data_IF_933632851405
#
_entry.id   IF_933632851405
#
_cell.length_a   1.000
_cell.length_b   1.000
_cell.length_c   1.000
_cell.angle_alpha   90.00
_cell.angle_beta   90.00
_cell.angle_gamma   90.00
#
_symmetry.space_group_name_H-M   'P 1'
#
loop_
_entity.id
_entity.type
_entity.pdbx_description
1 polymer ?
#
# COMPACT_ATOMS: atom_id res chain seq x y z
N UNK A 1 14.16 -38.92 22.00
CA UNK A 1 12.93 -38.21 21.01
C UNK A 1 12.33 -37.44 21.80
N UNK A 2 12.92 -36.09 21.77
CA UNK A 2 11.76 -34.75 22.11
C UNK A 2 11.66 -33.91 21.21
N UNK A 3 10.19 -34.39 21.12
CA UNK A 3 9.72 -33.44 19.76
C UNK A 3 9.37 -31.81 20.68
N UNK A 4 10.06 -30.77 20.10
CA UNK A 4 9.76 -29.40 20.24
C UNK A 4 8.57 -28.95 19.79
N UNK A 5 7.31 -29.00 20.48
CA UNK A 5 6.37 -28.42 19.63
C UNK A 5 6.68 -26.95 19.42
N UNK A 6 6.96 -26.45 18.20
CA UNK A 6 6.91 -25.02 18.10
C UNK A 6 5.49 -24.76 16.95
N UNK A 7 4.32 -24.06 18.37
CA UNK A 7 2.94 -23.93 17.90
C UNK A 7 3.75 -22.26 17.78
N UNK A 8 3.75 -22.29 16.73
CA UNK A 8 3.64 -20.96 15.90
C UNK A 8 2.50 -20.73 15.84
N UNK A 9 1.53 -19.48 16.74
CA UNK A 9 0.47 -19.14 17.22
C UNK A 9 -0.12 -18.79 15.94
N UNK A 10 -0.63 -19.34 14.94
CA UNK A 10 -1.30 -19.34 13.52
C UNK A 10 -2.98 -18.48 13.88
N UNK A 11 -2.89 -17.88 14.81
CA UNK A 11 -4.31 -16.93 15.05
C UNK A 11 -4.33 -16.13 13.84
N UNK A 12 -5.26 -16.11 13.07
CA UNK A 12 -5.92 -14.94 11.79
C UNK A 12 -6.38 -14.10 12.94
N UNK A 13 -6.79 -13.72 14.28
CA UNK A 13 -7.28 -12.61 14.69
C UNK A 13 -6.64 -11.38 14.88
N UNK A 14 -6.75 -10.39 14.90
CA UNK A 14 -6.31 -9.23 14.76
C UNK A 14 -5.78 -8.96 16.71
N UNK A 15 -4.51 -8.24 16.80
CA UNK A 15 -4.96 -7.74 18.11
C UNK A 15 -5.91 -6.44 18.44
N UNK A 16 -6.16 -6.89 20.05
CA UNK A 16 -6.88 -5.45 20.62
C UNK A 16 -6.22 -4.16 20.07
N UNK A 17 -5.15 -4.09 20.44
CA UNK A 17 -4.71 -2.59 20.19
C UNK A 17 -3.43 -3.02 19.57
N UNK A 18 -3.25 -1.86 18.62
CA UNK A 18 -1.93 -2.18 17.90
C UNK A 18 -0.93 -0.79 18.10
N UNK A 19 0.89 -0.53 18.26
CA UNK A 19 1.56 0.33 18.31
C UNK A 19 1.53 0.97 17.14
N UNK A 20 1.23 1.84 16.44
CA UNK A 20 1.60 2.20 15.34
C UNK A 20 2.82 2.32 15.11
N UNK A 21 4.12 2.07 14.28
CA UNK A 21 5.58 2.67 14.31
C UNK A 21 5.57 3.81 13.84
N UNK A 22 6.16 4.95 13.87
CA UNK A 22 7.56 5.65 12.86
C UNK A 22 7.58 5.20 11.94
N UNK A 23 7.87 5.68 10.48
CA UNK A 23 8.58 4.86 9.69
C UNK A 23 9.47 6.39 9.03
N UNK A 24 10.61 6.16 8.00
CA UNK A 24 11.27 6.74 7.63
C UNK A 24 11.04 6.77 6.22
N UNK A 25 11.24 7.59 5.66
CA UNK A 25 11.65 8.03 3.81
C UNK A 25 12.73 9.28 3.96
N UNK A 26 12.73 9.12 2.58
CA UNK A 26 13.95 10.14 2.37
C UNK A 26 13.51 11.06 2.03
N UNK A 27 11.87 11.35 1.74
CA UNK A 27 11.49 13.22 1.29
C UNK A 27 10.54 13.43 2.42
N UNK A 28 10.22 12.23 3.22
CA UNK A 28 9.34 12.20 4.22
C UNK A 28 9.04 11.55 5.65
N UNK A 29 9.02 11.99 6.61
CA UNK A 29 8.96 11.08 7.89
C UNK A 29 7.20 10.95 8.01
N UNK A 30 6.75 9.53 8.00
CA UNK A 30 5.91 9.21 8.97
C UNK A 30 5.56 8.92 10.02
N UNK A 31 4.29 9.34 11.02
CA UNK A 31 4.07 9.50 12.15
C UNK A 31 2.71 8.51 12.31
N UNK A 32 2.41 7.73 13.53
CA UNK A 32 1.23 7.88 13.72
C UNK A 32 0.08 9.34 13.56
N UNK A 33 -0.73 9.28 12.82
CA UNK A 33 -1.78 10.16 12.82
C UNK A 33 -2.30 10.67 14.16
N UNK A 34 -2.56 11.69 14.54
CA UNK A 34 -4.02 11.93 15.55
C UNK A 34 -4.87 12.99 15.01
N UNK A 35 -6.01 12.81 16.16
CA UNK A 35 -7.02 13.71 15.72
C UNK A 35 -7.08 15.13 15.41
N UNK A 36 -5.83 16.15 15.97
CA UNK A 36 -5.60 17.59 15.89
C UNK A 36 -4.76 17.08 14.02
N UNK A 37 -4.49 16.48 13.48
CA UNK A 37 -4.20 16.29 12.09
C UNK A 37 -5.15 16.84 11.65
N UNK A 38 -6.86 16.24 11.45
CA UNK A 38 -7.49 16.65 10.60
C UNK A 38 -7.72 18.11 10.29
N UNK A 39 -7.72 18.74 11.08
CA UNK A 39 -7.50 20.67 11.35
C UNK A 39 -6.95 20.50 10.24
N UNK A 40 -5.50 20.03 10.10
CA UNK A 40 -4.77 20.92 9.11
C UNK A 40 -4.76 20.54 7.72
N UNK A 41 -5.28 18.73 7.74
CA UNK A 41 -5.86 18.58 6.15
C UNK A 41 -6.73 19.37 5.30
N UNK A 42 -7.78 19.97 6.39
CA UNK A 42 -8.58 21.19 5.98
C UNK A 42 -7.50 22.69 5.26
N UNK A 43 -6.58 22.76 6.01
CA UNK A 43 -5.67 23.67 5.56
C UNK A 43 -5.00 23.42 4.60
N UNK A 44 -4.55 22.53 4.31
CA UNK A 44 -3.99 22.08 3.21
C UNK A 44 -5.14 21.76 1.96
N UNK A 45 -5.88 22.15 2.03
CA UNK A 45 -6.83 22.00 1.27
C UNK A 45 -6.74 20.55 0.58
N UNK A 46 -6.64 19.75 1.38
CA UNK A 46 -6.39 18.51 0.94
C UNK A 46 -7.78 17.46 0.59
N UNK A 47 -8.72 17.59 0.35
CA UNK A 47 -9.92 17.28 -0.01
C UNK A 47 -10.29 18.30 -1.59
N UNK A 48 -9.96 19.22 -1.88
CA UNK A 48 -9.82 20.13 -3.10
C UNK A 48 -10.23 18.66 -4.65
N UNK A 49 -10.57 19.03 -5.24
CA UNK A 49 -11.11 18.13 -6.54
C UNK A 49 -10.92 16.55 -5.82
N UNK A 50 -11.65 15.85 -5.00
CA UNK A 50 -11.64 14.85 -4.56
C UNK A 50 -12.46 13.97 -5.36
N UNK A 51 -13.43 14.57 -5.85
CA UNK A 51 -14.41 13.92 -6.81
C UNK A 51 -13.80 13.43 -8.08
N UNK A 52 -12.40 13.94 -8.71
CA UNK A 52 -11.51 13.72 -9.91
C UNK A 52 -10.83 12.88 -9.31
N UNK A 53 -10.32 12.69 -8.11
CA UNK A 53 -9.21 11.77 -8.08
C UNK A 53 -9.54 10.71 -7.60
N UNK A 54 -10.53 10.66 -6.20
CA UNK A 54 -10.86 9.40 -5.80
C UNK A 54 -13.35 9.21 -6.02
N UNK A 55 -13.26 9.64 -6.92
CA UNK A 55 -14.73 9.94 -7.12
C UNK A 55 -15.35 10.78 -6.23
N UNK A 56 -14.90 10.74 -5.45
CA UNK A 56 -16.20 10.93 -4.25
C UNK A 56 -16.09 12.65 -3.90
N UNK A 57 -17.36 13.12 -3.21
CA UNK A 57 -17.30 15.14 -3.19
C UNK A 57 -16.51 15.11 -2.19
N UNK A 58 -15.88 16.04 -1.67
CA UNK A 58 -14.86 17.13 -0.49
C UNK A 58 -15.66 16.80 0.49
N UNK A 59 -16.77 17.02 0.83
CA UNK A 59 -17.31 16.52 1.86
C UNK A 59 -17.73 15.43 2.40
N UNK A 60 -17.80 14.21 1.63
CA UNK A 60 -18.01 12.89 1.82
C UNK A 60 -16.15 12.14 1.99
N UNK A 61 -15.39 12.56 1.09
CA UNK A 61 -13.82 12.30 1.09
C UNK A 61 -13.66 13.18 2.67
N UNK A 62 -13.36 14.05 3.09
CA UNK A 62 -13.45 14.50 4.36
C UNK A 62 -14.09 13.54 5.83
N UNK A 63 -15.11 13.55 5.67
CA UNK A 63 -16.04 13.03 6.49
C UNK A 63 -15.55 10.93 6.68
N UNK A 64 -15.07 10.77 5.64
CA UNK A 64 -13.88 9.38 5.52
C UNK A 64 -12.60 9.20 6.19
N UNK A 65 -11.89 10.21 5.96
CA UNK A 65 -10.53 10.72 7.05
C UNK A 65 -11.24 10.95 8.16
N UNK A 66 -11.95 11.73 8.46
CA UNK A 66 -12.01 11.68 9.80
C UNK A 66 -12.45 10.45 10.34
N UNK A 67 -13.27 9.46 10.19
CA UNK A 67 -13.77 8.22 10.84
C UNK A 67 -12.26 7.19 10.57
N UNK A 68 -11.40 7.16 9.41
CA UNK A 68 -10.47 6.48 9.45
C UNK A 68 -9.25 6.96 10.45
N UNK A 69 -9.20 8.25 11.05
CA UNK A 69 -7.87 8.90 11.94
C UNK A 69 -8.73 8.06 13.15
N UNK A 70 -9.56 8.60 13.19
CA UNK A 70 -10.70 8.31 14.82
C UNK A 70 -10.45 6.88 15.04
N UNK A 71 -10.57 5.79 13.83
CA UNK A 71 -10.42 4.70 14.25
C UNK A 71 -9.26 4.05 14.62
N UNK A 72 -7.91 4.62 14.00
CA UNK A 72 -6.62 4.56 14.23
C UNK A 72 -6.43 4.79 15.70
N UNK A 73 -6.50 6.10 15.79
CA UNK A 73 -6.51 6.55 17.45
C UNK A 73 -7.15 5.30 18.18
N UNK A 74 -8.79 4.78 17.96
CA UNK A 74 -9.16 4.37 18.71
C UNK A 74 -8.54 2.64 19.05
N UNK A 75 -8.00 2.60 17.82
CA UNK A 75 -7.05 0.82 17.62
C UNK A 75 -5.86 1.04 18.50
N UNK A 76 -5.00 2.46 18.45
CA UNK A 76 -3.84 2.34 19.19
C UNK A 76 -4.14 2.37 20.46
N UNK A 77 -4.89 3.13 21.13
CA UNK A 77 -5.22 3.64 22.62
C UNK A 77 -6.18 2.63 23.57
N UNK A 78 -6.97 1.95 22.96
CA UNK A 78 -8.22 1.28 24.16
C UNK A 78 -8.45 -0.07 23.48
N UNK A 79 -8.45 0.04 21.96
CA UNK A 79 -9.13 -1.19 21.30
C UNK A 79 -10.44 -0.94 20.87
N UNK A 80 -10.76 -2.00 20.64
CA UNK A 80 -12.27 -2.04 20.64
C UNK A 80 -12.77 -2.47 21.63
N UNK A 81 -13.69 -1.45 21.85
CA UNK A 81 -14.43 -1.30 23.52
C UNK A 81 -15.96 -2.57 22.86
N UNK A 82 -15.67 -3.73 23.75
CA UNK A 82 -16.40 -4.41 24.50
C UNK A 82 -17.75 -4.85 24.15
N UNK A 83 -18.63 -3.49 24.72
CA UNK A 83 -19.59 -3.38 24.98
C UNK A 83 -20.50 -3.42 24.21
N UNK A 84 -20.62 -4.02 22.78
CA UNK A 84 -21.66 -3.71 21.36
C UNK A 84 -21.25 -5.05 20.84
N UNK A 85 -20.49 -5.98 20.78
CA UNK A 85 -20.23 -6.80 19.79
C UNK A 85 -20.54 -7.94 20.56
N UNK A 86 -21.30 -8.98 20.29
CA UNK A 86 -21.40 -10.14 20.68
C UNK A 86 -20.32 -11.10 20.24
N UNK A 87 -19.74 -12.29 20.93
CA UNK A 87 -18.86 -12.97 20.29
C UNK A 87 -18.99 -13.45 19.13
N UNK A 88 -19.90 -13.72 18.65
CA UNK A 88 -19.77 -14.10 16.79
C UNK A 88 -19.63 -13.38 16.05
N UNK A 89 -19.56 -12.12 16.42
CA UNK A 89 -19.18 -10.59 15.58
C UNK A 89 -17.83 -10.62 15.73
N UNK A 90 -16.82 -11.26 16.69
CA UNK A 90 -15.38 -11.22 16.12
C UNK A 90 -15.01 -11.91 15.20
N UNK A 91 -15.72 -13.40 14.57
CA UNK A 91 -15.55 -13.86 13.69
C UNK A 91 -15.75 -13.27 11.81
N UNK A 92 -17.03 -12.69 12.05
CA UNK A 92 -17.04 -12.02 10.81
C UNK A 92 -17.22 -10.34 11.36
N UNK A 93 -16.42 -9.97 11.46
CA UNK A 93 -15.74 -8.10 12.55
C UNK A 93 -16.96 -7.76 11.14
N UNK A 94 -17.82 -7.09 11.79
CA UNK A 94 -18.64 -6.27 11.23
C UNK A 94 -18.22 -5.20 10.00
N UNK A 95 -18.51 -5.40 9.13
CA UNK A 95 -17.96 -4.87 7.66
C UNK A 95 -18.02 -3.40 7.92
N UNK A 96 -18.66 -2.91 8.63
CA UNK A 96 -18.49 -1.14 9.53
C UNK A 96 -17.13 -1.22 10.33
N UNK A 97 -16.84 -1.51 10.97
CA UNK A 97 -16.06 -1.76 12.31
C UNK A 97 -14.82 -2.11 12.25
N UNK A 98 -14.14 -2.53 10.58
CA UNK A 98 -12.45 -2.76 10.39
C UNK A 98 -11.72 -1.78 10.71
N UNK A 99 -10.31 -2.51 11.14
CA UNK A 99 -9.60 -1.41 11.96
C UNK A 99 -8.55 -0.77 11.06
N UNK A 100 -8.40 0.48 11.24
CA UNK A 100 -7.49 1.35 10.37
C UNK A 100 -6.36 1.72 10.94
N UNK A 101 -5.01 1.29 9.98
CA UNK A 101 -3.84 2.48 10.53
C UNK A 101 -3.71 3.58 9.72
N UNK A 102 -3.49 4.94 10.40
CA UNK A 102 -3.17 6.25 9.95
C UNK A 102 -2.06 6.88 10.24
N UNK A 103 -0.95 7.15 8.90
CA UNK A 103 -0.03 7.89 9.31
C UNK A 103 0.40 9.26 8.88
N UNK A 104 0.60 10.26 9.42
CA UNK A 104 0.53 11.40 9.10
C UNK A 104 1.56 11.57 8.11
N UNK A 105 1.69 12.34 6.94
CA UNK A 105 3.06 12.48 6.31
C UNK A 105 3.57 14.08 6.78
N UNK A 106 4.96 14.44 7.35
CA UNK A 106 5.36 14.75 7.10
C UNK A 106 6.98 15.08 6.83
N UNK A 107 7.66 16.16 5.97
CA UNK A 107 8.54 16.45 5.17
C UNK A 107 9.87 16.72 5.80
N UNK A 108 10.68 16.02 5.46
CA UNK A 108 12.05 16.05 5.93
C UNK A 108 12.51 18.24 5.61
N UNK A 109 12.32 18.60 6.86
CA UNK A 109 12.89 20.20 6.44
C UNK A 109 13.66 20.41 5.49
N UNK A 110 13.58 20.70 4.23
CA UNK A 110 14.99 21.01 3.33
C UNK A 110 14.31 21.51 1.92
N UNK A 111 12.71 21.83 1.68
CA UNK A 111 12.05 21.93 0.57
C UNK A 111 11.37 23.05 0.46
N UNK A 112 10.77 23.10 1.90
CA UNK A 112 9.49 24.12 2.00
C UNK A 112 9.70 25.19 2.57
N UNK A 113 10.06 26.40 2.67
CA UNK A 113 10.30 27.99 2.91
C UNK A 113 9.04 28.06 4.14
N UNK A 114 8.10 27.87 3.15
CA UNK A 114 6.79 28.03 4.27
C UNK A 114 6.27 26.95 5.35
N UNK A 115 7.20 25.85 5.63
CA UNK A 115 6.76 24.75 6.37
C UNK A 115 7.46 25.21 7.97
N UNK A 116 7.41 25.64 8.15
CA UNK A 116 8.81 26.40 9.44
C UNK A 116 8.03 25.26 10.34
N UNK A 117 7.79 24.84 10.53
CA UNK A 117 6.96 24.10 12.20
C UNK A 117 6.72 22.36 11.98
N UNK A 118 7.09 21.99 10.92
CA UNK A 118 7.17 20.02 11.06
C UNK A 118 5.58 20.08 10.56
N UNK A 119 4.91 20.77 10.07
CA UNK A 119 3.77 20.70 9.72
C UNK A 119 3.27 19.37 9.04
N UNK A 120 2.31 18.94 8.98
CA UNK A 120 1.69 17.77 7.77
C UNK A 120 1.79 17.96 6.50
N UNK A 121 1.78 17.02 5.77
CA UNK A 121 1.22 17.34 4.39
C UNK A 121 0.44 16.89 3.44
N UNK A 122 -0.02 15.74 4.45
CA UNK A 122 -0.71 14.66 4.10
C UNK A 122 -1.03 13.66 4.90
N UNK A 123 -1.58 12.40 4.28
CA UNK A 123 -1.72 11.31 5.13
C UNK A 123 -1.35 10.01 4.32
N UNK A 124 -1.59 8.98 5.05
CA UNK A 124 -1.67 7.67 4.56
C UNK A 124 -2.23 6.36 4.91
N UNK A 125 -2.74 5.64 4.78
CA UNK A 125 -3.74 4.96 5.83
C UNK A 125 -3.81 3.64 4.92
N UNK A 126 -3.81 2.39 6.04
CA UNK A 126 -4.00 1.24 5.78
C UNK A 126 -5.66 0.67 6.59
N UNK A 127 -6.19 1.14 5.21
CA UNK A 127 -7.83 0.61 5.84
C UNK A 127 -8.44 -0.37 5.85
N UNK A 128 -9.38 -0.96 6.23
CA UNK A 128 -10.46 -2.33 5.75
C UNK A 128 -9.16 -3.36 6.34
N UNK A 129 -8.98 -3.35 7.09
CA UNK A 129 -7.65 -4.74 7.67
C UNK A 129 -8.41 -5.90 7.90
N UNK A 130 -7.98 -6.61 7.82
CA UNK A 130 -9.13 -7.47 7.61
C UNK A 130 -8.20 -8.90 8.45
N UNK A 131 -7.86 -9.58 9.17
CA UNK A 131 -7.21 -10.27 9.96
C UNK A 131 -7.12 -11.82 9.46
N UNK A 132 -8.82 -11.98 8.66
CA UNK A 132 -8.44 -13.49 8.21
C UNK A 132 -8.22 -13.41 7.07
N UNK A 133 -8.60 -12.82 5.92
CA UNK A 133 -7.77 -12.63 4.63
C UNK A 133 -6.65 -12.19 4.69
N UNK A 134 -5.96 -11.55 5.54
CA UNK A 134 -4.97 -10.83 5.31
C UNK A 134 -4.31 -9.92 3.98
N UNK A 135 -5.61 -9.20 4.28
CA UNK A 135 -5.87 -7.97 3.25
C UNK A 135 -5.95 -6.70 3.42
N UNK A 136 -5.54 -5.27 2.94
CA UNK A 136 -6.19 -4.42 3.29
C UNK A 136 -5.66 -3.59 2.54
N UNK A 137 -6.94 -2.06 2.53
CA UNK A 137 -6.47 -0.89 1.30
C UNK A 137 -5.49 -0.03 1.80
N UNK A 138 -4.68 0.08 0.96
CA UNK A 138 -4.15 1.10 0.71
C UNK A 138 -4.82 2.56 0.45
N UNK A 139 -4.83 3.90 1.05
CA UNK A 139 -5.17 4.85 0.73
C UNK A 139 -3.69 6.07 0.89
N UNK A 140 -3.92 7.70 -0.18
CA UNK A 140 -3.14 8.55 0.26
C UNK A 140 -3.87 9.65 -0.03
N UNK A 141 -3.78 10.79 0.87
CA UNK A 141 -4.22 11.68 0.82
C UNK A 141 -3.14 12.99 0.87
N UNK A 142 -3.29 14.13 0.18
CA UNK A 142 -1.92 14.83 0.36
C UNK A 142 -2.83 16.30 0.35
N UNK A 143 -2.30 17.28 0.29
CA UNK A 143 -2.43 18.70 0.18
C UNK A 143 -2.29 19.16 -0.87
N UNK A 144 -3.01 19.83 -1.54
CA UNK A 144 -3.26 19.93 -2.89
C UNK A 144 -1.87 20.45 -3.94
N UNK A 145 -0.83 21.55 -3.01
CA UNK A 145 0.22 21.85 -3.54
C UNK A 145 1.47 20.67 -3.66
N UNK A 146 1.38 19.61 -2.45
CA UNK A 146 2.40 18.51 -2.57
C UNK A 146 1.73 17.21 -3.24
N UNK A 147 0.88 17.20 -4.18
CA UNK A 147 0.24 16.64 -4.91
C UNK A 147 1.38 16.07 -6.19
N UNK A 148 1.67 14.88 -6.68
CA UNK A 148 2.59 15.35 -7.89
C UNK A 148 3.98 15.51 -7.80
N UNK A 149 4.58 15.54 -6.36
CA UNK A 149 6.06 15.78 -5.82
C UNK A 149 7.14 14.93 -5.70
N UNK A 150 6.26 13.51 -5.63
CA UNK A 150 6.85 12.11 -5.18
C UNK A 150 7.08 11.47 -3.69
N UNK A 151 5.82 12.55 -2.79
CA UNK A 151 5.61 12.04 -1.87
C UNK A 151 4.91 10.58 -1.40
N UNK A 152 3.66 10.67 -2.41
CA UNK A 152 3.24 9.05 -2.24
C UNK A 152 4.14 8.10 -2.85
N UNK A 153 5.48 8.07 -3.89
CA UNK A 153 5.98 6.98 -4.02
C UNK A 153 7.14 7.19 -3.34
N UNK A 154 7.24 7.85 -2.22
CA UNK A 154 8.12 7.74 -0.92
C UNK A 154 7.58 7.04 0.07
N UNK A 155 6.36 7.51 0.79
CA UNK A 155 5.91 6.68 1.70
C UNK A 155 4.98 5.34 1.44
N UNK A 156 4.47 5.11 0.08
CA UNK A 156 4.38 3.67 0.09
C UNK A 156 4.45 2.79 0.14
N UNK A 157 5.98 2.47 -0.68
CA UNK A 157 6.74 0.93 -0.25
C UNK A 157 6.67 0.72 0.84
N UNK A 158 7.03 2.07 1.80
CA UNK A 158 7.65 1.91 3.22
C UNK A 158 6.43 1.05 4.58
N UNK A 159 5.39 2.03 4.23
CA UNK A 159 4.04 1.21 4.49
C UNK A 159 3.43 -0.23 4.04
N UNK A 160 3.97 -0.18 2.70
CA UNK A 160 3.44 -1.36 1.79
C UNK A 160 4.16 -2.51 2.50
N UNK A 161 5.72 -2.60 3.01
CA UNK A 161 6.65 -2.80 3.78
C UNK A 161 6.47 -3.83 4.87
N UNK A 162 5.64 -2.61 5.96
CA UNK A 162 5.58 -2.78 7.19
C UNK A 162 4.40 -3.85 7.03
N UNK A 163 3.37 -3.31 5.90
CA UNK A 163 1.83 -4.04 5.92
C UNK A 163 2.35 -6.09 5.67
N UNK A 164 3.81 -5.57 4.78
CA UNK A 164 3.89 -7.50 4.26
C UNK A 164 4.45 -8.24 5.06
N UNK A 165 5.89 -7.03 6.01
CA UNK A 165 6.45 -7.74 7.37
C UNK A 165 5.83 -8.90 8.22
N UNK A 166 6.09 -10.18 8.05
CA UNK A 166 5.39 -10.97 9.23
C UNK A 166 5.53 -10.24 10.75
N UNK A 167 4.71 -10.89 11.50
CA UNK A 167 4.45 -10.41 13.19
C UNK A 167 5.81 -11.06 13.54
N UNK A 168 6.45 -10.45 14.50
CA UNK A 168 6.35 -8.94 15.18
C UNK A 168 6.26 -7.71 13.98
N UNK A 169 7.05 -7.46 13.50
CA UNK A 169 7.68 -6.32 12.52
C UNK A 169 6.69 -5.66 12.07
N UNK A 170 6.03 -6.08 11.19
CA UNK A 170 4.32 -6.01 10.23
C UNK A 170 3.20 -6.15 10.94
N UNK A 171 2.25 -6.44 9.56
CA UNK A 171 0.56 -7.02 9.84
C UNK A 171 0.66 -8.46 8.96
N UNK A 172 1.95 -8.85 8.74
CA UNK A 172 1.69 -10.34 8.03
C UNK A 172 0.80 -10.52 7.10
N UNK A 173 0.63 -8.83 6.16
CA UNK A 173 -0.79 -9.13 5.57
C UNK A 173 -0.28 -10.30 4.41
N UNK A 174 -1.04 -10.62 3.20
CA UNK A 174 -1.21 -11.43 1.91
C UNK A 174 -1.53 -10.77 0.71
N UNK A 175 -2.21 -9.77 1.05
CA UNK A 175 -2.51 -8.64 0.07
C UNK A 175 -2.97 -7.32 0.26
N UNK A 176 -2.40 -6.37 -0.63
CA UNK A 176 -2.65 -4.34 -0.41
C UNK A 176 -3.23 -4.76 -1.57
N UNK A 177 -4.19 -3.84 -1.87
CA UNK A 177 -5.31 -3.70 -2.94
C UNK A 177 -5.35 -2.10 -2.69
N UNK A 178 -5.91 -1.62 -3.80
CA UNK A 178 -6.03 -0.04 -3.89
C UNK A 178 -7.16 0.13 -5.03
N UNK A 179 -8.16 1.11 -5.29
CA UNK A 179 -9.11 1.34 -5.97
C UNK A 179 -9.40 2.87 -6.53
N UNK A 180 -9.66 2.77 -7.63
CA UNK A 180 -8.83 3.79 -8.87
C UNK A 180 -10.04 4.51 -9.58
N UNK A 181 -10.72 5.59 -9.93
CA UNK A 181 -11.32 5.74 -10.67
C UNK A 181 -10.97 5.67 -11.68
N UNK A 182 -11.41 5.23 -13.11
CA UNK A 182 -10.64 4.66 -14.51
C UNK A 182 -9.97 5.84 -15.19
N UNK A 183 -10.98 6.90 -15.34
CA UNK A 183 -10.89 7.81 -15.50
C UNK A 183 -8.95 8.90 -15.00
N UNK A 184 -8.36 8.45 -13.95
CA UNK A 184 -7.44 8.89 -13.07
C UNK A 184 -6.07 7.67 -13.76
N UNK A 185 -5.63 8.27 -15.08
CA UNK A 185 -4.95 7.33 -15.81
C UNK A 185 -3.64 7.33 -14.66
N UNK A 186 -3.29 8.77 -14.15
CA UNK A 186 -2.33 9.13 -13.49
C UNK A 186 -1.92 8.40 -12.16
N UNK A 187 -2.97 8.11 -11.71
CA UNK A 187 -3.12 7.17 -10.28
C UNK A 187 -2.89 5.92 -10.73
N UNK A 188 -3.58 5.13 -11.77
CA UNK A 188 -3.14 3.98 -12.13
C UNK A 188 -1.58 3.84 -12.36
N UNK A 189 -1.07 4.66 -13.57
CA UNK A 189 0.20 4.24 -13.95
C UNK A 189 1.28 4.14 -12.35
N UNK A 190 1.27 5.44 -11.46
CA UNK A 190 1.66 5.75 -10.05
C UNK A 190 1.81 4.07 -9.67
N UNK A 191 0.65 3.45 -9.39
CA UNK A 191 0.35 2.50 -8.70
C UNK A 191 0.99 0.81 -9.68
N UNK A 192 1.08 1.18 -10.81
CA UNK A 192 1.53 -0.37 -11.26
C UNK A 192 3.01 -0.12 -11.23
N UNK A 193 3.66 1.68 -11.55
CA UNK A 193 5.18 1.33 -11.22
C UNK A 193 5.64 1.43 -9.95
N UNK A 194 4.57 1.06 -9.12
CA UNK A 194 4.77 0.37 -7.41
C UNK A 194 5.05 -1.11 -7.85
N UNK A 195 4.41 -1.50 -8.45
CA UNK A 195 4.19 -3.19 -8.71
C UNK A 195 2.46 -3.38 -8.63
N UNK A 196 1.72 -2.72 -8.75
CA UNK A 196 0.41 -3.04 -8.36
C UNK A 196 -0.56 -3.76 -9.67
N UNK A 197 -0.71 -4.76 -9.89
CA UNK A 197 -1.49 -5.57 -11.26
C UNK A 197 -3.37 -5.31 -11.16
N UNK A 198 -3.92 -4.84 -12.11
CA UNK A 198 -5.19 -4.30 -12.23
C UNK A 198 -5.80 -5.66 -12.27
N UNK A 199 -6.55 -6.24 -11.21
CA UNK A 199 -7.11 -7.56 -10.90
C UNK A 199 -8.99 -7.21 -11.58
N UNK A 200 -9.43 -6.04 -11.43
CA UNK A 200 -10.87 -6.06 -11.61
C UNK A 200 -11.17 -4.39 -12.34
N UNK A 201 -12.18 -4.84 -12.79
CA UNK A 201 -12.79 -3.56 -12.98
C UNK A 201 -14.70 -3.25 -12.74
N UNK A 202 -15.08 -2.67 -11.47
CA UNK A 202 -16.25 -2.55 -11.48
C UNK A 202 -17.28 -1.17 -12.32
N UNK A 203 -17.98 -2.11 -13.35
CA UNK A 203 -18.33 -0.90 -14.47
C UNK A 203 -19.75 0.23 -13.36
N UNK A 204 -19.60 1.29 -13.98
CA UNK A 204 -20.46 2.19 -13.20
C UNK A 204 -20.49 2.41 -11.82
N UNK A 205 -19.40 2.19 -11.35
CA UNK A 205 -19.27 1.94 -9.49
C UNK A 205 -18.88 3.54 -8.95
N UNK A 206 -18.72 4.87 -10.26
CA UNK A 206 -18.47 6.31 -8.95
C UNK A 206 -19.37 6.53 -9.70
N UNK A 207 -19.77 7.50 -9.11
CA UNK A 207 -20.94 9.12 -9.99
C UNK A 207 -19.78 10.46 -10.35
N UNK A 208 -19.27 10.54 -11.44
CA UNK A 208 -19.21 11.81 -11.72
C UNK A 208 -19.49 12.96 -11.51
N UNK A 209 -19.49 13.46 -10.64
CA UNK A 209 -20.64 15.31 -10.52
C UNK A 209 -20.27 15.97 -11.81
N UNK A 210 -18.95 16.10 -12.20
CA UNK A 210 -18.34 17.32 -13.17
C UNK A 210 -19.06 16.93 -14.22
N UNK A 211 -18.93 15.59 -14.58
CA UNK A 211 -19.22 15.24 -16.18
C UNK A 211 -20.73 14.30 -16.02
N UNK A 212 -21.33 14.53 -14.91
CA UNK A 212 -23.04 14.03 -14.89
C UNK A 212 -22.80 12.43 -15.16
N UNK A 213 -22.20 11.67 -15.04
CA UNK A 213 -21.88 10.23 -15.97
C UNK A 213 -21.86 9.63 -14.67
N UNK A 214 -21.98 7.87 -14.50
CA UNK A 214 -21.03 7.34 -13.87
C UNK A 214 -19.59 6.43 -14.56
N UNK A 215 -18.76 6.08 -14.19
CA UNK A 215 -17.50 5.63 -14.13
C UNK A 215 -17.27 4.78 -13.76
N UNK A 216 -16.26 4.21 -14.37
CA UNK A 216 -15.78 2.60 -13.85
C UNK A 216 -14.50 2.91 -12.75
N UNK A 217 -14.47 1.90 -11.68
CA UNK A 217 -14.04 1.85 -10.51
C UNK A 217 -13.00 1.07 -10.70
N UNK A 218 -11.52 1.11 -10.91
CA UNK A 218 -10.43 -0.14 -10.92
C UNK A 218 -10.16 -0.24 -9.90
N UNK A 219 -10.14 -1.82 -9.82
CA UNK A 219 -9.20 -2.44 -8.89
C UNK A 219 -7.73 -3.03 -8.78
N UNK A 220 -6.55 -2.69 -8.35
CA UNK A 220 -5.40 -2.82 -8.77
C UNK A 220 -4.88 -3.99 -6.92
N UNK A 221 -4.30 -4.40 -7.22
CA UNK A 221 -3.26 -5.21 -5.85
C UNK A 221 -1.77 -5.89 -6.27
N UNK A 222 -1.37 -5.73 -5.10
CA UNK A 222 0.18 -6.73 -4.62
C UNK A 222 -0.27 -8.00 -3.75
N UNK A 223 0.38 -8.98 -4.03
CA UNK A 223 0.51 -9.65 -3.30
C UNK A 223 1.82 -9.79 -2.42
N UNK A 224 1.88 -10.76 -1.32
CA UNK A 224 3.53 -10.56 -0.40
C UNK A 224 4.45 -11.17 -1.09
N UNK A 225 4.14 -12.47 -2.11
CA UNK A 225 5.19 -12.96 -2.90
C UNK A 225 5.40 -12.32 -4.05
N UNK A 226 4.57 -11.60 -4.60
CA UNK A 226 5.15 -10.32 -5.70
C UNK A 226 5.54 -8.98 -5.62
N UNK A 227 5.66 -8.94 -4.10
CA UNK A 227 6.20 -7.57 -3.73
C UNK A 227 7.76 -7.39 -3.77
N UNK A 228 7.95 -6.44 -4.12
CA UNK A 228 9.57 -5.79 -4.22
C UNK A 228 9.78 -5.01 -3.43
N UNK A 229 10.21 -5.04 -2.64
CA UNK A 229 10.44 -3.74 -1.84
C UNK A 229 11.67 -2.96 -2.12
N UNK A 230 12.85 -3.35 -2.40
CA UNK A 230 14.32 -2.86 -3.38
C UNK A 230 13.55 -2.27 -5.19
N UNK A 231 12.82 -3.08 -5.71
CA UNK A 231 12.59 -2.48 -6.82
C UNK A 231 11.50 -1.40 -7.19
N UNK A 232 10.61 -1.30 -6.12
CA UNK A 232 9.20 -0.40 -5.68
C UNK A 232 10.14 0.94 -5.71
N UNK A 233 11.10 0.96 -4.75
CA UNK A 233 11.80 1.72 -4.08
C UNK A 233 13.23 3.01 -5.54
N UNK A 234 13.80 1.18 -6.27
CA UNK A 234 14.64 1.70 -7.27
C UNK A 234 13.97 2.19 -8.27
N UNK A 235 12.60 2.08 -8.55
CA UNK A 235 11.97 2.62 -9.54
C UNK A 235 11.62 4.31 -9.71
N UNK A 236 11.90 4.85 -8.90
CA UNK A 236 12.15 6.05 -8.36
C UNK A 236 12.99 7.12 -7.84
N UNK A 237 13.98 6.23 -7.87
CA UNK A 237 15.40 6.59 -7.63
C UNK A 237 15.74 6.48 -6.01
N UNK A 238 14.60 5.80 -5.52
CA UNK A 238 15.02 5.82 -3.49
C UNK A 238 16.09 4.61 -3.23
N UNK A 239 16.41 4.95 -1.61
CA UNK A 239 16.83 3.73 -1.38
C UNK A 239 15.95 3.29 -0.20
N UNK A 240 16.02 1.50 0.23
CA UNK A 240 15.80 1.23 1.11
C UNK A 240 16.32 1.67 2.55
N UNK A 241 15.96 2.14 3.50
CA UNK A 241 16.19 2.59 4.79
C UNK A 241 16.16 0.95 5.64
N UNK A 242 17.35 1.04 6.17
CA UNK A 242 17.23 -0.58 7.23
C UNK A 242 16.43 -0.58 8.72
N UNK A 243 16.68 0.97 9.43
CA UNK A 243 15.75 0.87 10.20
C UNK A 243 14.68 0.94 10.48
N UNK A 244 13.77 0.86 9.36
CA UNK A 244 12.26 0.99 9.25
C UNK A 244 11.37 -0.75 9.69
N UNK A 245 10.59 -0.61 10.10
CA UNK A 245 9.91 -1.91 10.49
C UNK A 245 9.87 -2.51 8.75
N UNK A 246 9.44 -3.93 9.55
CA UNK A 246 10.03 -4.90 8.37
C UNK A 246 10.85 -5.04 7.14
N UNK A 247 11.66 -3.80 7.41
CA UNK A 247 12.50 -3.80 5.85
C UNK A 247 13.85 -5.11 5.61
N UNK A 248 13.98 -5.72 7.17
CA UNK A 248 14.74 -6.27 7.63
C UNK A 248 14.74 -7.97 6.71
N UNK A 249 13.03 -8.27 7.26
CA UNK A 249 12.54 -8.89 6.75
C UNK A 249 12.46 -9.55 5.69
N UNK A 250 11.75 -8.30 4.53
CA UNK A 250 11.64 -7.83 3.24
C UNK A 250 12.38 -8.31 2.57
N UNK A 251 14.25 -7.61 3.55
CA UNK A 251 15.23 -7.95 2.14
C UNK A 251 16.01 -9.76 2.32
N UNK A 252 15.74 -10.04 3.58
CA UNK A 252 15.98 -11.74 3.40
C UNK A 252 14.88 -12.71 2.59
N UNK A 253 13.38 -12.23 2.60
CA UNK A 253 12.61 -12.68 1.63
C UNK A 253 13.11 -12.40 0.27
N UNK A 254 13.33 -11.03 -0.52
CA UNK A 254 13.99 -11.15 -1.71
C UNK A 254 15.47 -12.00 -2.00
N UNK A 255 15.89 -11.97 -1.25
CA UNK A 255 17.22 -12.97 -1.20
C UNK A 255 16.75 -13.98 -1.42
N UNK A 256 16.06 -14.79 -0.88
CA UNK A 256 15.44 -15.72 -0.68
C UNK A 256 14.98 -16.20 -2.07
N UNK A 257 14.25 -15.46 -2.86
CA UNK A 257 13.19 -15.30 -3.71
C UNK A 257 14.19 -15.40 -5.39
N UNK A 258 15.36 -14.35 -5.11
CA UNK A 258 16.50 -14.48 -6.14
C UNK A 258 17.38 -15.79 -6.12
N UNK A 259 17.66 -16.14 -4.88
CA UNK A 259 18.08 -17.62 -4.92
C UNK A 259 17.36 -18.96 -5.38
N UNK A 260 16.24 -19.32 -5.25
CA UNK A 260 15.49 -19.96 -5.78
C UNK A 260 15.43 -20.02 -7.58
N UNK A 261 16.00 -21.24 -8.00
CA UNK A 261 16.62 -21.42 -9.30
C UNK A 261 14.52 -21.66 -9.72
N UNK A 262 14.06 -20.93 -11.12
CA UNK A 262 12.49 -21.08 -11.11
C UNK A 262 13.00 -22.72 -12.35
N UNK A 263 12.50 -23.61 -11.83
CA UNK A 263 11.96 -24.96 -12.64
C UNK A 263 10.63 -24.74 -12.82
N UNK A 264 11.17 -24.28 -14.36
CA UNK A 264 9.99 -24.17 -15.67
C UNK A 264 8.95 -25.37 -15.55
N UNK A 265 8.08 -25.37 -14.85
CA UNK A 265 7.05 -26.80 -14.64
C UNK A 265 6.12 -26.28 -15.40
N UNK A 266 6.14 -27.30 -16.78
CA UNK A 266 4.95 -26.82 -18.03
C UNK A 266 3.98 -27.92 -17.11
N UNK A 267 2.88 -27.27 -16.22
CA UNK A 267 1.42 -27.72 -15.77
C UNK A 267 0.74 -27.42 -16.50
N UNK A 268 0.64 -26.10 -17.64
CA UNK A 268 -0.54 -26.05 -18.48
C UNK A 268 -1.44 -26.68 -19.00
N UNK A 269 -1.06 -28.11 -19.26
CA UNK A 269 -1.89 -28.97 -20.28
C UNK A 269 -2.79 -29.77 -19.73
N UNK A 270 -3.57 -29.33 -18.36
CA UNK A 270 -3.98 -30.39 -17.75
C UNK A 270 -5.40 -29.67 -17.08
N UNK A 271 -6.03 -28.78 -17.52
CA UNK A 271 -7.15 -28.27 -17.46
C UNK A 271 -8.49 -28.22 -18.67
N UNK A 272 -9.06 -28.90 -18.67
CA UNK A 272 -10.04 -29.02 -19.55
C UNK A 272 -11.38 -28.53 -19.91
N UNK A 273 -11.00 -26.63 -20.06
CA UNK A 273 -11.31 -25.78 -20.86
C UNK A 273 -10.67 -24.74 -21.58
N UNK A 274 -9.57 -25.14 -22.01
CA UNK A 274 -8.16 -24.92 -22.80
C UNK A 274 -8.45 -25.11 -24.13
N UNK A 275 -9.38 -26.06 -24.55
CA UNK A 275 -9.75 -26.43 -25.96
C UNK A 275 -11.20 -25.68 -26.75
N UNK A 276 -10.99 -25.02 -27.68
CA UNK A 276 -11.85 -23.81 -28.40
C UNK A 276 -12.18 -22.33 -27.92
N UNK A 277 -11.31 -21.38 -28.78
CA UNK A 277 -11.20 -21.01 -29.72
C UNK A 277 -10.68 -19.93 -29.84
N UNK A 278 -9.54 -19.85 -31.35
CA UNK A 278 -8.53 -19.01 -31.18
C UNK A 278 -8.51 -17.69 -31.94
N UNK A 279 -7.25 -17.00 -31.20
CA UNK A 279 -7.04 -15.63 -31.06
C UNK A 279 -7.23 -15.03 -29.74
N UNK A 280 -6.05 -15.99 -29.04
CA UNK A 280 -5.82 -14.53 -27.58
C UNK A 280 -4.18 -14.75 -27.59
N UNK A 281 -3.88 -13.28 -27.52
CA UNK A 281 -2.94 -13.04 -27.10
C UNK A 281 -2.05 -13.48 -26.39
N UNK A 282 -0.93 -14.34 -25.88
CA UNK A 282 -0.29 -14.92 -25.09
C UNK A 282 0.26 -14.34 -23.83
N UNK A 283 -0.94 -14.32 -22.77
CA UNK A 283 -0.74 -13.78 -21.47
C UNK A 283 0.70 -13.82 -20.97
N UNK A 284 1.33 -14.65 -21.68
CA UNK A 284 2.20 -15.30 -20.61
C UNK A 284 4.33 -14.53 -21.06
N UNK A 285 4.01 -13.40 -21.47
CA UNK A 285 5.46 -12.69 -20.97
C UNK A 285 4.82 -11.95 -20.52
N UNK A 286 5.11 -11.67 -18.93
CA UNK A 286 5.22 -10.26 -18.26
C UNK A 286 6.53 -9.74 -18.85
N UNK A 287 6.76 -8.49 -19.53
CA UNK A 287 7.59 -7.93 -20.22
C UNK A 287 8.56 -7.56 -19.71
N UNK A 288 8.56 -7.07 -17.86
CA UNK A 288 9.15 -6.75 -17.09
C UNK A 288 10.50 -8.00 -16.80
N UNK A 289 10.71 -9.56 -17.84
CA UNK A 289 11.60 -10.23 -17.59
C UNK A 289 12.93 -9.64 -18.38
N UNK A 290 12.80 -9.06 -19.53
CA UNK A 290 13.60 -8.33 -20.33
C UNK A 290 14.14 -7.68 -20.44
N UNK A 291 14.05 -6.24 -19.40
CA UNK A 291 14.55 -5.16 -19.09
C UNK A 291 15.95 -5.22 -18.34
N UNK A 292 16.18 -5.97 -17.45
CA UNK A 292 17.51 -6.38 -17.05
C UNK A 292 18.81 -6.41 -17.68
N UNK A 293 19.13 -7.21 -18.65
CA UNK A 293 20.46 -7.61 -19.27
C UNK A 293 21.08 -6.38 -19.97
N UNK A 294 20.80 -5.38 -19.54
CA UNK A 294 21.14 -4.13 -20.74
C UNK A 294 21.97 -2.88 -20.13
N UNK A 295 22.73 -2.97 -19.06
CA UNK A 295 23.68 -2.19 -18.62
C UNK A 295 25.35 -2.93 -18.15
N UNK A 296 26.10 -3.05 -19.36
CA UNK A 296 27.18 -2.70 -19.42
C UNK A 296 27.75 -1.66 -18.32
N UNK A 297 28.75 -2.08 -17.10
CA UNK A 297 29.47 -1.10 -16.88
C UNK A 297 30.45 -0.91 -17.91
N UNK A 298 30.24 0.00 -18.57
CA UNK A 298 31.44 0.44 -19.05
C UNK A 298 33.18 1.00 -17.73
N UNK A 299 33.63 0.23 -17.33
CA UNK A 299 34.83 0.91 -16.65
C UNK A 299 36.28 1.45 -17.42
N UNK A 300 36.11 2.46 -17.66
CA UNK A 300 36.92 3.64 -18.19
C UNK A 300 38.24 3.06 -17.58
N UNK A 301 39.51 2.26 -17.98
CA UNK A 301 40.88 2.38 -17.65
C UNK A 301 41.13 2.85 -19.22
N UNK A 302 42.09 3.68 -18.85
CA UNK A 302 42.79 4.66 -18.98
C UNK A 302 43.63 5.75 -18.37
N UNK A 303 44.55 5.72 -18.30
CA UNK A 303 46.03 5.53 -18.87
C UNK A 303 47.18 6.08 -18.08
N UNK A 304 48.52 5.33 -17.45
CA UNK A 304 49.68 5.94 -17.52
C UNK A 304 50.41 6.98 -18.41
N UNK A 305 50.63 8.18 -17.76
CA UNK A 305 52.02 8.19 -18.22
C UNK A 305 52.32 9.41 -17.51
#
# INVERSE_FOLDING_TARGET
>A
MQQTSDGVNNSRELPKSIIIPPIRGEMAKLRPATCDDLQRMDELCAFDKASVITGKDSQSERAMVHAWVERSVQWSHDGFSDSKLSELCRFAGDVQSRPTIAWAIVPDMLDDVENTFGAIIGMIFLIDIDGWSRSARIQVVLGKDYRGRGYSRDAMPRVMTYGFASEPAGLGLHRIWVGVPATNTRSLSVYQSLGFMKTGTARDALWDAQNQKYQDFVVMDTLVDEYDAIRSLDAFGLHVIEENPGVVEALSAHEHSVAIPVRRDNLDDAWPYNTSTAEGTSSKRAWWRIIGRGRKRNVNTEGKQ
#
